data_IF_769359358327
#
_entry.id   IF_769359358327
#
_cell.length_a   1.000
_cell.length_b   1.000
_cell.length_c   1.000
_cell.angle_alpha   90.00
_cell.angle_beta   90.00
_cell.angle_gamma   90.00
#
_symmetry.space_group_name_H-M   'P 1'
#
loop_
_entity.id
_entity.type
_entity.pdbx_description
1 polymer ?
#
# COMPACT_ATOMS: atom_id res chain seq x y z
N UNK A 1 11.99 -14.26 -2.65
CA UNK A 1 10.72 -13.49 -2.98
C UNK A 1 10.46 -13.59 -4.48
N UNK A 2 11.06 -12.47 -4.83
CA UNK A 2 10.87 -12.18 -6.24
C UNK A 2 11.40 -13.85 -7.43
N UNK A 3 12.46 -13.87 -6.49
CA UNK A 3 12.68 -15.46 -7.59
C UNK A 3 11.87 -16.74 -7.03
N UNK A 4 11.42 -16.30 -5.86
CA UNK A 4 10.56 -18.21 -5.68
C UNK A 4 9.38 -17.53 -6.23
N UNK A 5 8.95 -16.49 -6.86
CA UNK A 5 7.70 -16.47 -7.64
C UNK A 5 7.95 -16.07 -9.24
N UNK A 6 9.43 -16.79 -9.71
CA UNK A 6 9.62 -15.94 -11.32
C UNK A 6 9.61 -15.09 -11.68
N UNK A 7 10.22 -14.28 -10.80
CA UNK A 7 10.10 -12.93 -11.75
C UNK A 7 11.82 -12.33 -11.11
N UNK A 8 12.40 -11.91 -12.18
CA UNK A 8 13.65 -11.22 -11.86
C UNK A 8 13.33 -9.68 -10.96
N UNK A 9 14.37 -9.80 -10.44
CA UNK A 9 14.63 -8.49 -9.26
C UNK A 9 15.37 -7.46 -10.23
N UNK A 10 14.39 -6.40 -10.07
CA UNK A 10 15.00 -5.09 -10.95
C UNK A 10 14.51 -3.92 -9.87
N UNK A 11 15.62 -3.55 -8.92
CA UNK A 11 15.59 -2.63 -7.99
C UNK A 11 16.09 -1.59 -8.29
N UNK A 12 15.71 -0.22 -7.66
CA UNK A 12 16.61 1.09 -8.22
C UNK A 12 16.66 1.26 -6.16
N UNK A 13 17.67 2.58 -6.12
CA UNK A 13 17.75 2.99 -4.95
C UNK A 13 17.94 4.67 -5.59
N UNK A 14 16.91 5.58 -4.93
CA UNK A 14 17.35 6.70 -4.63
C UNK A 14 17.29 7.00 -3.80
N UNK A 15 18.69 7.63 -3.37
CA UNK A 15 19.54 7.76 -2.67
C UNK A 15 18.84 9.33 -1.69
N UNK A 16 18.46 10.00 -0.65
CA UNK A 16 18.12 10.86 -0.41
C UNK A 16 19.43 11.31 0.77
N UNK A 17 18.99 12.55 1.29
CA UNK A 17 19.95 13.05 2.12
C UNK A 17 19.62 12.35 3.98
N UNK A 18 18.72 11.68 3.84
CA UNK A 18 18.79 10.79 5.09
C UNK A 18 17.78 9.83 5.11
N UNK A 19 17.34 9.45 3.60
CA UNK A 19 16.36 8.04 3.68
C UNK A 19 16.85 8.14 2.07
N UNK A 20 16.99 6.75 1.68
CA UNK A 20 16.77 6.25 0.77
C UNK A 20 15.42 5.51 0.19
N UNK A 21 14.99 5.77 -1.03
CA UNK A 21 13.50 5.16 -1.37
C UNK A 21 14.01 4.17 -2.44
N UNK A 22 13.68 2.62 -2.15
CA UNK A 22 14.16 1.30 -2.06
C UNK A 22 12.77 1.34 -3.67
N UNK A 23 12.87 1.40 -4.61
CA UNK A 23 11.99 0.95 -5.87
C UNK A 23 12.21 -0.04 -6.46
N UNK A 24 11.05 -1.19 -6.27
CA UNK A 24 11.83 -2.65 -6.75
C UNK A 24 10.27 -2.49 -7.80
N UNK A 25 10.90 -2.63 -8.95
CA UNK A 25 10.35 -2.76 -10.14
C UNK A 25 9.49 -4.53 -10.82
N UNK A 26 8.36 -4.48 -10.30
CA UNK A 26 8.40 -6.24 -10.92
C UNK A 26 7.47 -5.81 -11.81
N UNK A 27 8.15 -6.31 -13.42
CA UNK A 27 8.25 -6.41 -14.24
C UNK A 27 7.04 -7.83 -15.06
N UNK A 28 5.71 -7.90 -15.86
CA UNK A 28 5.07 -8.69 -15.72
C UNK A 28 4.25 -8.36 -17.01
N UNK A 29 3.85 -9.05 -18.06
CA UNK A 29 3.01 -9.60 -19.30
C UNK A 29 1.63 -9.27 -18.31
N UNK A 30 0.76 -8.33 -18.90
CA UNK A 30 -0.47 -7.64 -18.49
C UNK A 30 -1.39 -8.66 -18.63
N UNK A 31 -1.59 -9.44 -20.03
CA UNK A 31 -1.85 -10.26 -20.92
C UNK A 31 -2.05 -11.83 -20.12
N UNK A 32 -0.93 -12.14 -19.64
CA UNK A 32 -0.90 -13.15 -18.99
C UNK A 32 -1.76 -12.66 -17.40
N UNK A 33 -3.06 -13.57 -17.18
CA UNK A 33 -3.76 -13.61 -15.88
C UNK A 33 -2.58 -14.12 -14.53
N UNK A 34 -2.15 -15.59 -15.05
CA UNK A 34 -1.52 -16.18 -13.73
C UNK A 34 0.04 -15.19 -13.62
N UNK A 35 0.26 -14.67 -14.45
CA UNK A 35 1.90 -13.85 -13.91
C UNK A 35 1.21 -12.40 -13.25
N UNK A 36 -0.01 -12.20 -13.43
CA UNK A 36 -0.18 -10.83 -12.91
C UNK A 36 -1.19 -11.37 -11.67
N UNK A 37 -1.42 -12.67 -11.48
CA UNK A 37 -2.10 -12.77 -9.90
C UNK A 37 -0.58 -12.88 -8.96
N UNK A 38 0.16 -13.66 -9.59
CA UNK A 38 1.52 -14.08 -9.05
C UNK A 38 2.36 -12.42 -8.82
N UNK A 39 2.34 -11.59 -9.72
CA UNK A 39 2.90 -10.51 -9.28
C UNK A 39 2.32 -9.49 -8.33
N UNK A 40 0.66 -9.94 -7.73
CA UNK A 40 0.00 -9.04 -6.97
C UNK A 40 0.29 -9.76 -5.50
N UNK A 41 0.23 -11.29 -6.00
CA UNK A 41 0.51 -12.06 -4.35
C UNK A 41 2.00 -11.73 -3.93
N UNK A 42 3.17 -11.76 -4.65
CA UNK A 42 4.64 -11.13 -4.16
C UNK A 42 4.30 -9.44 -3.88
N UNK A 43 3.30 -8.82 -4.64
CA UNK A 43 3.51 -7.51 -3.61
C UNK A 43 3.45 -7.46 -2.41
N UNK A 44 1.38 -8.10 -2.11
CA UNK A 44 1.38 -8.21 -1.00
C UNK A 44 2.24 -9.04 0.23
N UNK A 45 3.15 -10.02 -0.45
CA UNK A 45 3.99 -10.56 0.80
C UNK A 45 5.27 -9.66 0.80
N UNK A 46 5.63 -8.68 -0.16
CA UNK A 46 6.66 -7.94 0.22
C UNK A 46 6.56 -6.99 1.21
N UNK A 47 5.02 -6.11 1.58
CA UNK A 47 4.85 -5.04 2.23
C UNK A 47 4.75 -5.74 3.13
N UNK A 48 4.04 -7.13 3.64
CA UNK A 48 4.29 -7.18 4.80
C UNK A 48 5.44 -7.92 5.29
N UNK A 49 6.08 -8.16 4.93
CA UNK A 49 7.61 -8.32 5.07
C UNK A 49 8.43 -7.24 5.72
N UNK A 50 8.78 -6.48 4.61
CA UNK A 50 8.80 -4.87 5.13
C UNK A 50 8.27 -4.47 6.44
N UNK A 51 6.98 -4.33 6.50
CA UNK A 51 6.12 -3.83 7.41
C UNK A 51 6.63 -4.83 8.71
N UNK A 52 6.70 -6.13 8.76
CA UNK A 52 7.32 -6.43 9.98
C UNK A 52 8.89 -5.95 10.19
N UNK A 53 9.70 -6.06 9.46
CA UNK A 53 11.00 -4.78 9.63
C UNK A 53 11.32 -3.82 9.75
N UNK A 54 9.84 -3.25 10.03
CA UNK A 54 10.02 -1.73 10.25
C UNK A 54 10.10 -0.48 8.93
N UNK A 55 9.78 -1.37 7.74
CA UNK A 55 9.67 -0.47 6.55
C UNK A 55 8.50 0.02 6.04
N UNK A 56 8.59 1.32 5.91
CA UNK A 56 7.06 1.46 5.48
C UNK A 56 7.56 1.43 4.30
N UNK A 57 6.25 1.65 2.91
CA UNK A 57 5.77 2.15 2.06
C UNK A 57 5.78 3.57 1.51
N UNK A 58 6.31 4.28 0.81
CA UNK A 58 6.14 5.76 0.78
C UNK A 58 4.96 6.05 -0.47
N UNK A 59 5.00 4.92 -1.12
CA UNK A 59 3.97 4.96 -2.48
C UNK A 59 3.42 3.91 -2.54
N UNK A 60 2.57 3.65 -2.96
CA UNK A 60 1.27 2.29 -4.14
C UNK A 60 0.54 2.31 -4.86
N UNK A 61 0.27 1.03 -5.67
CA UNK A 61 -0.58 1.12 -6.46
C UNK A 61 -2.16 1.17 -5.84
N UNK A 62 -3.36 1.07 -6.10
CA UNK A 62 -4.60 1.59 -5.57
C UNK A 62 -5.14 0.40 -5.40
N UNK A 63 -4.88 -1.09 -5.37
CA UNK A 63 -4.76 -2.33 -5.24
C UNK A 63 -4.30 -2.79 -3.75
N UNK A 64 -3.23 -1.59 -3.63
CA UNK A 64 -2.68 -2.42 -2.32
C UNK A 64 -2.80 -0.92 -0.72
N UNK A 65 -3.52 -0.19 -0.93
CA UNK A 65 -3.39 0.74 -0.16
C UNK A 65 -4.14 0.62 0.98
N UNK A 66 -5.21 0.04 1.10
CA UNK A 66 -5.61 -0.49 2.43
C UNK A 66 -4.86 -1.54 2.97
N UNK A 67 -3.80 -2.72 2.48
CA UNK A 67 -2.87 -3.06 3.13
C UNK A 67 -2.29 -2.34 3.63
N UNK A 68 -1.44 -1.42 2.69
CA UNK A 68 0.06 -0.74 3.05
C UNK A 68 -0.80 0.42 4.55
N UNK A 69 -1.82 1.01 4.15
CA UNK A 69 -2.56 1.41 5.72
C UNK A 69 -2.38 1.10 7.25
N UNK A 70 -3.23 -0.16 6.82
CA UNK A 70 -3.00 -1.23 7.45
C UNK A 70 -1.53 -1.66 8.60
N UNK A 71 -0.64 -1.54 7.70
CA UNK A 71 1.20 -1.27 7.96
C UNK A 71 1.46 -0.13 8.86
N UNK A 72 0.80 1.03 8.89
CA UNK A 72 1.08 2.18 9.95
C UNK A 72 -0.02 1.85 11.20
N UNK A 73 0.08 0.86 11.97
CA UNK A 73 -1.36 0.84 13.19
C UNK A 73 -0.42 1.58 14.65
N UNK A 74 0.40 2.13 14.13
CA UNK A 74 1.03 2.20 16.15
C UNK A 74 -0.27 3.08 16.58
N UNK A 75 0.10 2.90 18.11
CA UNK A 75 -0.59 3.31 19.12
C UNK A 75 -2.42 2.90 18.30
N UNK A 76 -2.92 2.01 18.41
CA UNK A 76 -4.42 1.62 17.82
C UNK A 76 -4.56 2.13 16.72
N UNK A 77 -3.85 2.37 15.36
CA UNK A 77 -4.28 3.17 14.12
C UNK A 77 -4.57 4.31 14.28
N UNK A 78 -4.01 5.63 15.68
CA UNK A 78 -4.32 6.83 15.62
C UNK A 78 -3.98 7.82 14.43
N UNK A 79 -3.21 7.48 13.82
CA UNK A 79 -2.86 8.16 12.38
C UNK A 79 -4.64 7.93 11.72
N UNK A 80 -4.89 7.07 11.12
CA UNK A 80 -5.60 6.76 10.68
C UNK A 80 -7.56 7.11 10.95
N UNK A 81 -7.36 7.06 12.18
CA UNK A 81 -8.37 7.75 12.81
C UNK A 81 -8.20 9.51 12.93
N UNK A 82 -7.58 10.17 13.03
CA UNK A 82 -7.29 11.97 12.42
C UNK A 82 -7.69 11.86 10.90
N UNK A 83 -6.74 11.21 10.39
CA UNK A 83 -7.44 11.13 8.98
C UNK A 83 -8.82 11.17 8.37
N UNK A 84 -9.24 9.83 8.98
CA UNK A 84 -10.91 9.89 9.02
C UNK A 84 -11.34 10.88 9.34
N UNK A 85 -11.44 11.36 10.21
CA UNK A 85 -12.68 12.61 11.06
C UNK A 85 -11.79 13.62 10.14
N UNK A 86 -10.64 13.67 9.82
CA UNK A 86 -10.60 15.64 8.94
C UNK A 86 -11.12 14.80 7.34
N UNK A 87 -11.52 14.05 6.77
CA UNK A 87 -11.79 13.25 5.96
C UNK A 87 -13.38 13.68 6.17
N UNK A 88 -14.08 13.23 6.87
CA UNK A 88 -15.39 13.47 7.53
C UNK A 88 -15.98 15.05 7.45
N UNK A 89 -15.24 15.85 8.24
CA UNK A 89 -14.91 16.97 7.96
C UNK A 89 -15.35 18.10 6.92
N UNK A 90 -14.39 17.55 6.36
CA UNK A 90 -13.92 18.27 5.04
C UNK A 90 -15.11 17.97 3.73
N UNK A 91 -15.55 16.68 3.89
CA UNK A 91 -16.09 16.18 3.04
C UNK A 91 -17.04 15.22 2.84
N UNK A 92 -18.14 15.97 3.49
CA UNK A 92 -19.15 15.07 4.83
C UNK A 92 -20.66 14.01 3.75
N UNK A 93 -20.41 14.04 2.25
CA UNK A 93 -20.62 13.59 1.10
C UNK A 93 -19.64 12.43 0.89
N UNK A 94 -18.62 12.17 1.03
CA UNK A 94 -17.23 11.39 0.48
C UNK A 94 -17.52 11.53 -0.96
N UNK A 95 -17.51 12.42 -1.49
CA UNK A 95 -17.23 12.32 -3.10
C UNK A 95 -16.11 12.20 -3.43
N UNK A 96 -14.72 12.95 -2.76
CA UNK A 96 -13.84 12.91 -3.72
C UNK A 96 -12.72 11.96 -3.01
N UNK A 97 -12.92 10.61 -3.80
CA UNK A 97 -11.33 9.92 -4.13
C UNK A 97 -11.90 8.46 -2.60
N UNK A 98 -12.92 8.37 -2.71
CA UNK A 98 -12.96 7.54 -1.24
C UNK A 98 -12.10 6.20 -1.83
N UNK A 99 -11.23 5.84 -0.21
CA UNK A 99 -10.24 4.86 -0.40
C UNK A 99 -9.44 5.25 -0.81
N UNK A 100 -8.56 6.58 -1.55
CA UNK A 100 -7.63 6.71 -1.31
C UNK A 100 -6.74 6.34 -0.16
N UNK A 101 -5.74 6.31 -0.71
CA UNK A 101 -4.34 5.72 0.61
C UNK A 101 -5.10 5.20 1.61
N UNK A 102 -6.05 4.65 1.41
CA UNK A 102 -6.77 3.92 2.52
C UNK A 102 -7.91 4.61 3.55
N UNK A 103 -8.30 6.07 3.04
CA UNK A 103 -9.51 6.54 3.68
C UNK A 103 -10.25 6.44 3.12
N UNK A 104 -11.23 6.42 3.91
CA UNK A 104 -12.67 5.96 3.58
C UNK A 104 -13.80 6.94 4.35
N UNK A 105 -14.79 7.39 3.23
CA UNK A 105 -15.71 8.49 4.37
C UNK A 105 -16.68 7.75 4.66
N UNK A 106 -16.58 8.08 5.98
CA UNK A 106 -18.05 7.51 7.30
C UNK A 106 -19.27 6.88 6.43
N UNK A 107 -19.73 6.78 5.54
CA UNK A 107 -20.73 6.15 4.61
C UNK A 107 -20.27 4.66 4.39
N UNK A 108 -18.88 4.60 3.91
CA UNK A 108 -18.22 3.72 3.37
C UNK A 108 -17.36 2.74 4.18
N UNK A 109 -17.14 3.23 5.52
CA UNK A 109 -16.16 2.15 6.39
C UNK A 109 -17.26 1.25 6.61
N UNK A 110 -16.94 0.30 6.13
CA UNK A 110 -17.25 -1.70 6.55
C UNK A 110 -16.92 -1.80 8.57
N UNK A 111 -17.87 -1.38 9.18
CA UNK A 111 -17.62 -1.73 10.78
C UNK A 111 -16.74 -3.24 10.52
N UNK A 112 -15.64 -3.68 10.54
CA UNK A 112 -15.03 -5.11 10.64
C UNK A 112 -15.96 -5.06 12.12
#
# INVERSE_FOLDING_TARGET
RCHDHGFDYIGEFLVGWRDMHHILMIMYDRADEAMRKSAYDLFGVLVAEAAESGFGEYRTHLAFMDQIAKTYKHNDGALWDLHQRIKDVMDPNGILSPGKQGIWPKSMRTTS
#
